data_IF_897733553880
#
_entry.id   IF_897733553880
#
_cell.length_a   1.000
_cell.length_b   1.000
_cell.length_c   1.000
_cell.angle_alpha   90.00
_cell.angle_beta   90.00
_cell.angle_gamma   90.00
#
_symmetry.space_group_name_H-M   'P 1'
#
loop_
_entity.id
_entity.type
_entity.pdbx_description
1 polymer ?
#
# COMPACT_ATOMS: atom_id res chain seq x y z
N UNK A 1 -17.90 -53.15 21.59
CA UNK A 1 -18.63 -51.62 21.95
C UNK A 1 -18.49 -50.65 21.41
N UNK A 2 -16.76 -50.04 21.13
CA UNK A 2 -17.13 -49.17 20.40
C UNK A 2 -17.58 -49.29 18.84
N UNK A 3 -17.01 -50.18 18.45
CA UNK A 3 -17.62 -50.72 17.41
C UNK A 3 -19.05 -51.00 16.92
N UNK A 4 -19.56 -51.50 17.65
CA UNK A 4 -20.91 -51.76 18.23
C UNK A 4 -21.72 -50.06 18.07
N UNK A 5 -21.18 -49.08 18.60
CA UNK A 5 -22.25 -47.88 18.51
C UNK A 5 -21.51 -46.91 17.47
N UNK A 6 -20.48 -47.11 16.15
CA UNK A 6 -19.71 -46.55 15.14
C UNK A 6 -21.08 -47.07 14.19
N UNK A 7 -21.20 -48.68 14.12
CA UNK A 7 -21.95 -49.02 13.27
C UNK A 7 -23.77 -48.75 13.42
N UNK A 8 -24.23 -48.69 15.15
CA UNK A 8 -25.55 -48.18 15.57
C UNK A 8 -25.70 -46.14 15.07
N UNK A 9 -24.68 -45.86 15.41
CA UNK A 9 -24.67 -44.29 14.83
C UNK A 9 -24.84 -44.08 13.66
N UNK A 10 -24.60 -45.23 12.86
CA UNK A 10 -24.50 -44.46 11.02
C UNK A 10 -22.89 -43.92 10.92
N UNK A 11 -22.12 -44.03 11.77
CA UNK A 11 -20.80 -42.85 11.12
C UNK A 11 -20.19 -43.52 10.29
N UNK A 12 -19.72 -44.65 10.26
CA UNK A 12 -19.02 -45.33 8.70
C UNK A 12 -19.70 -44.92 7.40
N UNK A 13 -21.02 -44.84 7.53
CA UNK A 13 -21.98 -45.39 6.15
C UNK A 13 -21.97 -43.45 5.78
N UNK A 14 -22.08 -42.77 7.32
CA UNK A 14 -22.14 -40.92 6.54
C UNK A 14 -20.84 -40.77 5.82
N UNK A 15 -19.65 -41.06 6.92
CA UNK A 15 -18.19 -41.01 6.20
C UNK A 15 -17.95 -41.37 4.88
N UNK A 16 -18.34 -42.45 4.58
CA UNK A 16 -18.74 -43.06 2.87
C UNK A 16 -19.14 -42.24 2.09
N UNK A 17 -20.74 -41.57 2.89
CA UNK A 17 -21.70 -40.72 1.74
C UNK A 17 -20.26 -39.38 1.33
N UNK A 18 -19.98 -38.69 2.58
CA UNK A 18 -19.38 -37.50 2.34
C UNK A 18 -18.12 -38.19 1.47
N UNK A 19 -17.39 -39.00 1.95
CA UNK A 19 -16.20 -39.55 0.67
C UNK A 19 -16.70 -40.02 -0.43
N UNK A 20 -17.87 -40.02 -0.98
CA UNK A 20 -18.20 -40.42 -2.04
C UNK A 20 -19.07 -39.16 -2.73
N UNK A 21 -19.63 -37.68 -2.03
CA UNK A 21 -20.01 -36.71 -2.47
C UNK A 21 -18.64 -35.87 -2.73
N UNK A 22 -17.47 -36.36 -2.16
CA UNK A 22 -16.47 -35.33 -1.89
C UNK A 22 -15.66 -35.87 -3.48
N UNK A 23 -15.84 -36.67 -3.79
CA UNK A 23 -15.09 -37.70 -5.34
C UNK A 23 -15.79 -37.07 -6.26
N UNK A 24 -17.23 -37.04 -6.26
CA UNK A 24 -18.30 -36.53 -7.06
C UNK A 24 -18.13 -35.18 -7.29
N UNK A 25 -17.97 -34.30 -6.32
CA UNK A 25 -17.61 -32.85 -6.49
C UNK A 25 -16.22 -32.46 -7.28
N UNK A 26 -14.81 -33.54 -6.95
CA UNK A 26 -13.81 -33.56 -7.51
C UNK A 26 -13.67 -33.88 -9.13
N UNK A 27 -14.66 -35.02 -9.48
CA UNK A 27 -14.98 -35.06 -10.88
C UNK A 27 -16.10 -34.38 -11.59
N UNK A 28 -17.02 -33.51 -10.66
CA UNK A 28 -17.75 -32.72 -11.54
C UNK A 28 -17.33 -31.09 -11.78
N UNK A 29 -16.03 -30.84 -10.69
CA UNK A 29 -15.12 -30.03 -11.01
C UNK A 29 -14.19 -30.13 -12.02
N UNK A 30 -14.50 -30.30 -12.94
CA UNK A 30 -13.60 -30.79 -14.15
C UNK A 30 -11.95 -29.90 -14.13
N UNK A 31 -11.26 -30.87 -14.56
CA UNK A 31 -9.53 -30.12 -15.08
C UNK A 31 -9.16 -28.40 -14.64
N UNK A 32 -8.78 -28.24 -13.41
CA UNK A 32 -9.07 -26.56 -13.16
C UNK A 32 -8.27 -26.27 -14.03
N UNK A 33 -7.31 -26.73 -14.34
CA UNK A 33 -6.08 -26.78 -15.86
C UNK A 33 -6.64 -26.26 -17.03
N UNK A 34 -7.50 -26.75 -17.06
CA UNK A 34 -8.52 -26.82 -18.39
C UNK A 34 -9.83 -25.59 -18.49
N UNK A 35 -9.49 -25.23 -17.34
CA UNK A 35 -10.52 -23.87 -17.09
C UNK A 35 -9.82 -22.59 -18.06
N UNK A 36 -10.12 -21.81 -19.08
CA UNK A 36 -10.24 -20.54 -19.59
C UNK A 36 -9.07 -19.78 -18.25
N UNK A 37 -9.75 -19.49 -17.20
CA UNK A 37 -8.95 -18.68 -16.27
C UNK A 37 -7.76 -18.57 -15.67
N UNK A 38 -7.58 -20.17 -15.95
CA UNK A 38 -6.21 -21.36 -15.48
C UNK A 38 -5.31 -20.98 -16.36
N UNK A 39 -5.35 -21.36 -17.37
CA UNK A 39 -4.40 -20.84 -18.68
C UNK A 39 -3.26 -20.10 -18.38
N UNK A 40 -2.37 -20.05 -18.12
CA UNK A 40 -1.27 -18.99 -18.07
C UNK A 40 -1.29 -17.58 -19.04
N UNK A 41 -1.77 -17.59 -20.41
CA UNK A 41 -2.20 -16.67 -21.49
C UNK A 41 -3.03 -15.65 -20.80
N UNK A 42 -4.22 -16.55 -20.34
CA UNK A 42 -5.44 -15.86 -20.05
C UNK A 42 -5.54 -14.91 -18.84
N UNK A 43 -4.36 -15.71 -17.60
CA UNK A 43 -3.90 -14.88 -16.92
C UNK A 43 -3.00 -13.55 -16.59
N UNK A 44 -2.10 -13.70 -17.79
CA UNK A 44 -1.41 -12.44 -17.80
C UNK A 44 -2.05 -11.43 -18.55
N UNK A 45 -3.11 -11.39 -19.74
CA UNK A 45 -4.05 -11.31 -19.93
C UNK A 45 -5.00 -10.39 -18.89
N UNK A 46 -5.61 -11.13 -18.10
CA UNK A 46 -6.34 -10.35 -17.23
C UNK A 46 -5.65 -9.54 -15.62
N UNK A 47 -4.47 -10.35 -15.88
CA UNK A 47 -3.41 -9.34 -14.81
C UNK A 47 -2.97 -8.05 -15.14
N UNK A 48 -2.92 -7.84 -16.69
CA UNK A 48 -2.62 -6.66 -17.45
C UNK A 48 -3.82 -5.70 -17.61
N UNK A 49 -4.79 -6.50 -17.80
CA UNK A 49 -6.46 -5.71 -17.67
C UNK A 49 -6.87 -5.22 -16.25
N UNK A 50 -6.57 -5.68 -15.15
CA UNK A 50 -6.62 -5.02 -14.16
C UNK A 50 -5.67 -3.85 -13.23
N UNK A 51 -4.10 -4.04 -13.97
CA UNK A 51 -2.67 -3.14 -13.77
C UNK A 51 -3.53 -2.15 -14.43
N UNK A 52 -4.27 -2.13 -15.69
CA UNK A 52 -4.01 -0.66 -16.39
C UNK A 52 -5.70 -0.20 -15.44
N UNK A 53 -7.25 -0.85 -15.18
CA UNK A 53 -8.38 -0.63 -14.15
C UNK A 53 -7.48 0.25 -13.17
N UNK A 54 -6.26 -0.39 -12.18
CA UNK A 54 -5.92 -0.32 -10.76
C UNK A 54 -5.24 1.66 -11.60
N UNK A 55 -4.41 1.15 -12.05
CA UNK A 55 -3.38 2.50 -12.75
C UNK A 55 -4.42 3.58 -12.90
N UNK A 56 -5.66 3.46 -13.58
CA UNK A 56 -6.60 5.02 -13.35
C UNK A 56 -7.23 4.86 -12.53
N UNK A 57 -7.37 4.11 -11.41
CA UNK A 57 -7.84 4.63 -10.04
C UNK A 57 -6.52 5.18 -9.42
N UNK A 58 -5.79 4.60 -9.34
CA UNK A 58 -4.46 5.35 -8.28
C UNK A 58 -4.26 6.80 -8.99
N UNK A 59 -4.41 7.16 -10.15
CA UNK A 59 -4.36 8.54 -10.71
C UNK A 59 -5.32 9.47 -10.00
N UNK A 60 -6.21 9.22 -9.73
CA UNK A 60 -7.45 9.92 -9.35
C UNK A 60 -7.16 10.01 -7.58
N UNK A 61 -6.45 8.78 -6.43
CA UNK A 61 -6.10 8.25 -5.35
C UNK A 61 -5.02 9.65 -5.09
N UNK A 62 -4.16 9.62 -6.53
CA UNK A 62 -2.88 10.19 -5.72
C UNK A 62 -2.90 11.89 -6.11
N UNK A 63 -3.67 12.46 -7.24
CA UNK A 63 -4.15 13.93 -7.12
C UNK A 63 -5.15 14.43 -5.87
N UNK A 64 -5.72 13.02 -4.79
CA UNK A 64 -6.05 13.59 -3.74
C UNK A 64 -4.94 13.50 -2.63
N UNK A 65 -3.86 12.67 -2.78
CA UNK A 65 -2.72 12.57 -1.75
C UNK A 65 -1.49 13.44 -1.94
N UNK A 66 -1.77 14.10 -3.58
CA UNK A 66 -0.67 15.38 -3.74
C UNK A 66 -1.18 16.52 -2.73
N UNK A 67 -2.32 16.98 -3.04
CA UNK A 67 -2.71 17.76 -1.90
C UNK A 67 -2.78 17.48 -0.28
N UNK A 68 -2.86 16.62 0.19
CA UNK A 68 -2.80 15.94 1.83
C UNK A 68 -1.20 15.98 2.02
N UNK A 69 -0.62 15.79 1.37
CA UNK A 69 0.77 15.48 1.36
C UNK A 69 1.07 17.34 1.42
N UNK A 70 1.15 18.23 0.37
CA UNK A 70 1.60 19.60 0.47
C UNK A 70 0.68 20.08 1.61
N UNK A 71 -0.44 19.72 2.22
CA UNK A 71 -1.00 20.56 3.48
C UNK A 71 -0.07 19.88 4.45
N UNK A 72 0.13 18.73 4.68
CA UNK A 72 0.60 18.18 5.88
C UNK A 72 2.43 18.67 6.01
N UNK A 73 2.83 18.68 4.91
CA UNK A 73 4.21 19.77 5.04
C UNK A 73 4.42 21.13 5.20
N UNK A 74 3.04 21.65 4.56
CA UNK A 74 3.12 23.06 5.20
C UNK A 74 2.72 23.37 6.91
N UNK A 75 1.68 22.40 7.08
CA UNK A 75 1.12 22.49 8.96
C UNK A 75 2.38 21.88 9.79
N UNK A 76 3.25 20.77 9.08
CA UNK A 76 4.08 20.53 10.17
C UNK A 76 5.12 21.45 10.57
N UNK A 77 5.52 22.38 9.11
CA UNK A 77 6.58 23.52 9.56
C UNK A 77 5.73 24.82 10.04
N UNK A 78 4.74 24.89 10.40
CA UNK A 78 3.86 25.82 10.74
C UNK A 78 3.84 25.09 12.24
N UNK A 79 3.77 24.14 12.77
CA UNK A 79 3.76 23.63 13.47
C UNK A 79 5.22 23.85 14.85
N UNK A 80 6.12 23.26 13.63
CA UNK A 80 7.43 23.18 14.20
C UNK A 80 8.13 24.60 14.38
N UNK A 81 8.13 25.53 13.66
CA UNK A 81 8.02 26.99 13.76
C UNK A 81 6.89 27.47 15.15
N UNK A 82 5.83 27.75 15.47
CA UNK A 82 5.25 27.75 16.62
C UNK A 82 5.53 27.19 18.01
N UNK A 83 6.10 25.74 17.58
CA UNK A 83 7.01 25.48 18.96
C UNK A 83 8.36 26.12 19.29
N UNK A 84 8.94 25.98 18.34
CA UNK A 84 10.21 27.12 18.27
C UNK A 84 10.33 28.59 19.08
N UNK A 85 9.10 29.15 18.61
CA UNK A 85 8.78 30.26 19.27
C UNK A 85 8.70 30.30 20.72
N UNK A 86 7.92 29.45 21.11
CA UNK A 86 7.53 28.65 22.80
C UNK A 86 8.85 28.46 23.17
N UNK A 87 9.36 27.82 22.97
CA UNK A 87 10.94 27.32 23.54
C UNK A 87 11.67 28.66 23.39
N UNK A 88 11.77 29.50 22.61
CA UNK A 88 12.73 31.17 22.60
C UNK A 88 12.10 31.92 23.66
N UNK A 89 10.69 31.66 24.14
CA UNK A 89 9.90 32.55 25.21
C UNK A 89 10.28 32.15 26.39
N UNK A 90 11.16 32.94 27.07
CA UNK A 90 12.30 33.20 28.17
C UNK A 90 11.41 33.59 29.14
N UNK A 91 10.25 34.50 29.13
CA UNK A 91 9.40 35.10 30.05
C UNK A 91 8.52 34.38 31.05
N UNK A 92 8.76 34.77 32.29
CA UNK A 92 7.88 33.99 33.45
C UNK A 92 8.46 32.29 33.84
N UNK A 93 10.07 32.19 32.92
CA UNK A 93 10.70 30.50 33.22
C UNK A 93 11.68 30.83 34.50
N UNK A 94 12.33 29.71 35.41
CA UNK A 94 13.35 29.66 36.06
C UNK A 94 14.86 29.48 34.93
N UNK A 95 15.84 30.07 35.45
CA UNK A 95 17.21 29.94 34.52
C UNK A 95 16.84 28.70 34.27
N UNK A 96 17.17 27.77 34.61
CA UNK A 96 17.33 26.51 34.27
C UNK A 96 17.10 25.93 33.22
N UNK A 97 15.13 26.29 32.63
CA UNK A 97 14.34 25.92 32.59
C UNK A 97 14.77 26.36 30.78
N UNK A 98 14.66 27.77 31.09
CA UNK A 98 15.27 28.64 30.27
C UNK A 98 16.13 28.23 29.18
N UNK A 99 17.94 27.65 29.97
CA UNK A 99 18.55 26.93 29.34
C UNK A 99 18.48 25.93 28.49
N UNK A 100 17.48 24.81 29.35
CA UNK A 100 17.07 23.67 28.74
C UNK A 100 15.89 23.99 27.31
N UNK A 101 15.02 25.01 27.25
CA UNK A 101 14.27 25.30 26.39
C UNK A 101 14.77 25.57 25.08
N UNK A 102 16.35 26.69 25.63
CA UNK A 102 17.50 26.92 24.71
C UNK A 102 17.59 25.92 24.03
N UNK A 103 18.61 24.99 24.49
CA UNK A 103 19.48 23.96 23.49
C UNK A 103 17.75 23.07 23.20
N UNK A 104 16.40 22.75 23.58
CA UNK A 104 16.00 21.80 22.46
C UNK A 104 15.54 22.88 21.70
N UNK A 105 15.25 24.50 21.30
CA UNK A 105 15.09 24.96 20.43
C UNK A 105 16.17 25.13 19.06
N UNK A 106 17.44 24.98 20.11
CA UNK A 106 17.88 24.78 18.69
C UNK A 106 18.44 23.24 18.02
N UNK A 107 17.91 22.24 18.82
CA UNK A 107 17.80 20.95 18.21
C UNK A 107 16.64 20.86 17.78
N UNK A 108 15.00 21.52 17.54
CA UNK A 108 14.58 21.62 17.10
C UNK A 108 14.54 22.28 15.62
N UNK A 109 15.43 23.74 15.72
CA UNK A 109 15.47 23.74 14.30
C UNK A 109 16.56 23.01 13.49
N UNK A 110 17.49 22.64 14.09
CA UNK A 110 17.95 21.17 12.94
C UNK A 110 17.46 20.87 12.32
N UNK A 111 16.32 19.95 13.66
CA UNK A 111 15.83 18.75 13.25
C UNK A 111 14.17 19.64 11.65
N UNK A 112 13.72 20.63 11.85
CA UNK A 112 13.07 21.31 10.99
C UNK A 112 13.99 21.92 9.51
N UNK A 113 15.18 22.17 10.10
CA UNK A 113 16.00 22.66 8.75
C UNK A 113 16.23 20.91 7.69
N UNK A 114 16.26 19.85 8.49
CA UNK A 114 16.42 18.34 7.71
C UNK A 114 15.36 18.12 7.28
N UNK A 115 14.00 18.50 7.69
CA UNK A 115 12.51 18.33 7.23
C UNK A 115 12.47 18.66 5.92
N UNK A 116 12.61 20.71 5.89
CA UNK A 116 12.45 20.98 4.86
C UNK A 116 13.21 20.79 3.77
N UNK A 117 14.63 20.27 4.12
CA UNK A 117 15.14 19.99 2.75
C UNK A 117 15.07 18.92 1.89
N UNK A 118 14.00 18.01 2.30
CA UNK A 118 13.28 16.40 1.61
C UNK A 118 11.79 17.47 1.58
N UNK A 119 11.21 18.38 2.06
CA UNK A 119 9.78 19.10 1.87
C UNK A 119 10.15 19.82 0.32
N UNK A 120 11.29 20.51 0.58
CA UNK A 120 11.71 21.39 -0.86
C UNK A 120 11.83 20.07 -2.05
N UNK A 121 12.39 18.96 -1.90
CA UNK A 121 12.82 17.79 -2.89
C UNK A 121 11.42 17.83 -3.35
N UNK A 122 10.14 17.11 -2.54
CA UNK A 122 8.94 16.55 -2.76
C UNK A 122 8.37 18.09 -3.71
N UNK A 123 8.89 18.84 -3.36
CA UNK A 123 7.52 20.14 -3.82
C UNK A 123 8.06 20.31 -4.85
N UNK A 124 9.41 20.37 -5.41
CA UNK A 124 10.07 20.74 -6.51
C UNK A 124 9.78 19.42 -7.55
N UNK A 125 9.64 18.00 -6.84
CA UNK A 125 8.78 16.87 -8.02
C UNK A 125 7.76 17.01 -8.08
N UNK A 126 6.50 17.79 -7.55
CA UNK A 126 5.21 17.83 -7.86
C UNK A 126 4.90 19.24 -8.54
N UNK A 127 5.68 20.19 -8.60
CA UNK A 127 5.56 20.83 -9.80
C UNK A 127 5.97 20.42 -10.76
N UNK A 128 7.17 19.54 -10.72
CA UNK A 128 7.45 18.85 -12.32
C UNK A 128 6.52 17.85 -13.12
N UNK A 129 5.98 17.27 -11.99
CA UNK A 129 4.60 16.85 -12.51
C UNK A 129 3.22 17.42 -12.57
N UNK A 130 3.07 18.71 -12.12
CA UNK A 130 1.90 19.31 -12.76
C UNK A 130 2.40 19.65 -14.08
N UNK A 131 3.73 20.11 -14.60
CA UNK A 131 3.80 20.03 -15.80
C UNK A 131 3.70 19.44 -17.18
N UNK A 132 3.49 18.06 -16.78
CA UNK A 132 3.43 16.97 -17.40
C UNK A 132 2.13 16.67 -18.05
N UNK A 133 2.31 16.48 -19.21
CA UNK A 133 0.86 16.69 -20.37
C UNK A 133 -0.20 15.04 -19.60
N UNK A 134 -1.38 15.45 -19.42
CA UNK A 134 -2.32 14.31 -18.84
C UNK A 134 -2.21 14.52 -17.37
N UNK A 135 -1.48 15.83 -16.22
CA UNK A 135 -2.11 15.99 -15.08
C UNK A 135 -3.21 16.43 -14.67
N UNK A 136 -3.87 15.50 -13.90
CA UNK A 136 -5.56 16.21 -13.93
C UNK A 136 -5.19 16.65 -12.30
N UNK A 137 -4.65 16.70 -11.78
CA UNK A 137 -4.26 17.14 -10.09
C UNK A 137 -4.58 18.51 -10.04
N UNK A 138 -4.16 18.76 -8.87
CA UNK A 138 -4.28 20.45 -8.12
C UNK A 138 -3.12 20.22 -7.38
N UNK A 139 -2.24 21.40 -7.51
CA UNK A 139 -1.13 21.33 -6.37
C UNK A 139 -2.33 22.77 -4.93
N UNK A 140 -2.90 23.34 -5.41
CA UNK A 140 -3.79 23.89 -4.06
C UNK A 140 -3.25 23.14 -2.44
N UNK A 141 -3.26 24.04 -1.84
CA UNK A 141 -3.28 23.88 -0.48
C UNK A 141 -4.78 22.82 0.12
N UNK A 142 -4.89 22.13 1.03
CA UNK A 142 -6.02 21.56 1.51
C UNK A 142 -6.02 22.53 2.68
N UNK A 143 -7.02 22.05 3.62
CA UNK A 143 -7.29 22.12 5.20
C UNK A 143 -7.83 20.82 5.69
N UNK A 144 -6.73 21.05 6.76
CA UNK A 144 -6.57 19.59 8.04
C UNK A 144 -8.24 19.88 8.32
N UNK A 145 -8.44 18.76 8.81
CA UNK A 145 -10.09 18.88 9.13
C UNK A 145 -9.90 19.00 10.33
N UNK A 146 -8.94 18.79 11.49
CA UNK A 146 -8.29 19.46 12.79
C UNK A 146 -6.87 18.71 13.05
N UNK A 147 -6.15 19.51 13.63
CA UNK A 147 -4.39 18.74 13.61
C UNK A 147 -4.81 17.26 14.71
N UNK A 148 -5.12 16.18 14.60
CA UNK A 148 -4.61 15.03 15.89
C UNK A 148 -3.39 15.26 15.75
N UNK A 149 -2.95 16.37 17.01
CA UNK A 149 -1.74 16.60 17.80
C UNK A 149 -2.29 15.10 18.76
N UNK A 150 -1.43 13.92 18.54
CA UNK A 150 -1.35 13.22 19.61
C UNK A 150 -0.96 13.95 20.68
N UNK A 151 -0.81 14.76 21.28
CA UNK A 151 -0.88 14.73 23.04
C UNK A 151 -0.29 13.60 22.80
N UNK A 152 1.44 13.11 22.82
CA UNK A 152 1.71 11.82 23.38
C UNK A 152 1.75 12.23 25.17
N UNK A 153 0.98 11.85 25.69
CA UNK A 153 0.73 12.09 27.27
C UNK A 153 1.97 10.65 27.50
N UNK A 154 3.10 11.11 28.43
CA UNK A 154 4.14 10.28 28.85
C UNK A 154 3.95 8.98 28.81
N UNK A 155 4.07 8.14 27.77
CA UNK A 155 4.79 6.71 28.40
C UNK A 155 5.70 6.50 29.33
N UNK A 156 4.97 6.23 30.35
CA UNK A 156 6.58 5.44 31.27
C UNK A 156 6.89 4.34 31.10
N UNK A 157 8.55 4.56 30.54
CA UNK A 157 9.39 4.12 29.73
C UNK A 157 9.79 3.19 31.44
N UNK A 158 9.26 1.90 31.38
CA UNK A 158 9.49 0.54 31.91
C UNK A 158 11.01 0.53 31.64
N UNK A 159 11.84 0.64 32.52
CA UNK A 159 13.04 1.04 32.70
C UNK A 159 14.04 -0.97 32.33
N UNK A 160 13.19 -1.64 31.71
CA UNK A 160 13.51 -2.84 31.82
C UNK A 160 13.06 -3.89 30.35
N UNK A 161 13.88 -3.62 29.11
CA UNK A 161 13.63 -4.59 28.16
C UNK A 161 15.61 -4.09 27.86
N UNK A 162 15.55 -5.02 27.23
CA UNK A 162 17.42 -5.07 27.25
C UNK A 162 18.06 -4.25 25.95
N UNK A 163 19.12 -3.77 25.69
CA UNK A 163 20.32 -3.40 24.87
C UNK A 163 20.13 -4.32 23.86
N UNK A 164 19.74 -3.18 22.55
CA UNK A 164 20.38 -3.15 21.21
C UNK A 164 20.36 -4.20 20.09
N UNK A 165 19.89 -4.44 19.66
CA UNK A 165 19.58 -5.28 18.27
C UNK A 165 20.21 -4.55 17.18
N UNK A 166 21.70 -4.95 16.97
CA UNK A 166 22.65 -3.77 15.93
C UNK A 166 22.01 -3.72 14.29
N UNK A 167 21.61 -2.80 13.87
CA UNK A 167 21.05 -2.30 12.82
C UNK A 167 21.47 -3.10 11.60
N UNK A 168 23.31 -3.32 11.98
CA UNK A 168 24.01 -4.32 10.82
C UNK A 168 23.55 -6.13 10.53
N UNK A 169 22.99 -6.41 11.67
CA UNK A 169 22.24 -7.82 11.54
C UNK A 169 21.12 -8.01 10.66
N UNK A 170 20.29 -7.13 10.16
CA UNK A 170 18.95 -7.09 9.93
C UNK A 170 19.35 -7.14 8.41
N UNK A 171 20.79 -6.64 7.46
CA UNK A 171 20.66 -6.31 6.29
C UNK A 171 21.74 -7.52 5.49
N UNK A 172 22.02 -8.49 6.36
CA UNK A 172 22.96 -10.20 5.13
C UNK A 172 21.59 -11.04 4.91
N UNK A 173 20.38 -10.69 4.80
CA UNK A 173 20.01 -11.73 4.46
C UNK A 173 19.13 -11.82 2.82
N UNK A 174 19.45 -10.91 2.65
CA UNK A 174 18.60 -10.50 1.09
C UNK A 174 19.11 -10.24 -0.67
N UNK A 175 20.02 -11.51 -0.33
CA UNK A 175 20.77 -11.53 -2.17
C UNK A 175 20.76 -13.49 -2.42
N UNK A 176 20.60 -13.96 -3.32
CA UNK A 176 20.02 -14.83 -3.70
C UNK A 176 18.83 -15.47 -4.50
N UNK A 177 19.09 -15.88 -5.62
CA UNK A 177 17.95 -15.64 -6.78
C UNK A 177 16.93 -15.35 -6.85
N UNK A 178 16.81 -14.27 -7.85
CA UNK A 178 16.38 -14.27 -9.10
C UNK A 178 16.85 -14.98 -10.33
N UNK A 179 15.69 -15.94 -10.73
CA UNK A 179 15.95 -16.92 -11.56
C UNK A 179 15.20 -15.85 -12.98
N UNK A 180 16.23 -15.74 -14.19
CA UNK A 180 16.19 -15.03 -15.48
C UNK A 180 15.63 -16.25 -16.39
N UNK A 181 14.47 -16.79 -16.31
CA UNK A 181 14.04 -18.10 -17.12
C UNK A 181 13.34 -17.15 -18.36
N UNK A 182 14.41 -16.91 -19.38
CA UNK A 182 14.23 -15.95 -20.20
C UNK A 182 13.90 -17.36 -21.44
N UNK A 183 12.55 -18.13 -21.15
CA UNK A 183 12.21 -18.96 -22.31
C UNK A 183 11.35 -18.18 -23.11
N UNK A 184 11.67 -18.02 -24.65
CA UNK A 184 10.92 -17.12 -25.39
C UNK A 184 10.11 -18.21 -25.83
N UNK A 185 9.11 -18.25 -25.65
CA UNK A 185 7.74 -18.48 -26.82
C UNK A 185 7.03 -17.71 -27.46
N UNK A 186 7.71 -18.13 -28.70
CA UNK A 186 6.81 -17.67 -30.10
C UNK A 186 5.49 -18.27 -30.17
N UNK A 187 4.32 -17.68 -29.16
CA UNK A 187 3.22 -18.10 -29.10
C UNK A 187 2.31 -16.98 -30.62
N UNK A 188 2.56 -17.71 -31.38
CA UNK A 188 1.22 -17.98 -32.41
C UNK A 188 0.43 -16.43 -32.41
N UNK A 189 0.73 -15.79 -33.21
CA UNK A 189 -0.84 -14.44 -33.50
C UNK A 189 -2.15 -14.79 -33.94
N UNK A 190 -2.38 -15.80 -33.87
CA UNK A 190 -3.62 -16.73 -33.92
C UNK A 190 -4.36 -16.56 -32.35
N UNK A 191 -3.49 -16.78 -31.16
CA UNK A 191 -4.12 -16.19 -30.39
C UNK A 191 -4.57 -14.91 -29.37
N UNK A 192 -3.90 -13.91 -30.10
CA UNK A 192 -4.27 -12.31 -30.05
C UNK A 192 -5.37 -12.51 -30.54
N UNK A 193 -5.79 -12.88 -31.38
CA UNK A 193 -7.51 -12.47 -32.31
C UNK A 193 -8.40 -12.80 -31.26
N UNK A 194 -8.43 -14.21 -30.72
CA UNK A 194 -9.37 -14.40 -30.18
C UNK A 194 -9.56 -14.13 -28.53
N UNK A 195 -8.13 -13.42 -28.43
CA UNK A 195 -8.40 -12.75 -27.05
C UNK A 195 -8.82 -10.94 -27.32
N UNK A 196 -8.72 -10.36 -28.13
CA UNK A 196 -9.59 -9.37 -28.84
C UNK A 196 -11.17 -9.52 -28.86
N UNK A 197 -11.06 -10.38 -29.65
CA UNK A 197 -12.80 -10.91 -30.08
C UNK A 197 -13.44 -11.40 -28.28
N UNK A 198 -12.58 -11.88 -27.39
CA UNK A 198 -13.41 -12.01 -26.08
C UNK A 198 -13.80 -11.08 -25.13
N UNK A 199 -12.36 -9.96 -25.48
CA UNK A 199 -12.65 -8.62 -24.78
C UNK A 199 -13.97 -7.50 -25.47
N UNK A 200 -14.17 -7.94 -26.33
CA UNK A 200 -15.11 -7.41 -27.12
C UNK A 200 -16.17 -7.66 -26.78
N UNK A 201 -16.69 -9.06 -26.60
CA UNK A 201 -17.59 -9.85 -25.94
C UNK A 201 -18.43 -9.91 -24.60
N UNK A 202 -17.26 -9.33 -23.95
CA UNK A 202 -17.55 -9.10 -22.65
C UNK A 202 -18.74 -7.63 -22.60
N UNK A 203 -19.48 -7.36 -23.31
CA UNK A 203 -20.18 -5.91 -23.61
C UNK A 203 -19.58 -4.53 -22.32
N UNK A 204 -18.52 -3.80 -22.77
CA UNK A 204 -18.62 -2.55 -22.96
C UNK A 204 -18.80 -2.20 -24.21
N UNK A 205 -20.33 -1.79 -23.83
CA UNK A 205 -20.94 -1.31 -24.89
C UNK A 205 -20.08 0.42 -25.21
N UNK A 206 -19.53 0.54 -26.04
CA UNK A 206 -19.30 1.27 -27.25
C UNK A 206 -20.64 2.29 -27.61
N UNK A 207 -21.73 2.47 -26.43
CA UNK A 207 -22.51 3.71 -27.47
C UNK A 207 -22.68 4.58 -26.11
N UNK A 208 -22.06 5.53 -25.83
CA UNK A 208 -22.69 7.12 -25.63
C UNK A 208 -22.19 7.98 -26.26
N UNK A 209 -22.82 8.51 -27.66
CA UNK A 209 -22.29 9.99 -27.82
C UNK A 209 -21.91 10.26 -29.26
N UNK A 210 -22.60 9.45 -30.57
CA UNK A 210 -22.79 10.68 -31.45
C UNK A 210 -23.08 11.97 -31.28
N UNK A 211 -22.38 13.51 -31.85
CA UNK A 211 -22.96 14.27 -32.35
C UNK A 211 -21.70 14.87 -32.03
#
# INVERSE_FOLDING_TARGET
MVQDLETELGVVERWKADQLEYQQAERETGDIQQKRWARPAYREVMHQYFKILRAKEEIELLNIEIRRVLTWMRDDAAALQEKGVKLRDTSGKSPEKAEQDGLMAVQLAEYASRRHRFNDTHIRRFHSLAILEGFTGSLQLGQAIKSCRVEMNDMDIDEQAPTTISFDEVMEKRDEEYGSDDEGDEAQDTELSDLIFMLAGLGIDQNEGVE
#
